data_IF_889237185099
#
_entry.id   IF_889237185099
#
_cell.length_a   1.000
_cell.length_b   1.000
_cell.length_c   1.000
_cell.angle_alpha   90.00
_cell.angle_beta   90.00
_cell.angle_gamma   90.00
#
_symmetry.space_group_name_H-M   'P 1'
#
loop_
_entity.id
_entity.type
_entity.pdbx_description
1 polymer ?
#
# COMPACT_ATOMS: atom_id res chain seq x y z
N UNK A 1 -24.16 3.61 -6.98
CA UNK A 1 -23.11 3.97 -5.89
C UNK A 1 -21.68 3.75 -6.16
N UNK A 2 -20.35 5.05 -6.24
CA UNK A 2 -19.56 4.34 -7.05
C UNK A 2 -18.53 3.47 -5.63
N UNK A 3 -17.84 2.48 -6.50
CA UNK A 3 -17.32 1.42 -5.21
C UNK A 3 -16.09 2.54 -4.63
N UNK A 4 -15.31 2.67 -3.62
CA UNK A 4 -14.51 3.61 -2.77
C UNK A 4 -13.29 3.31 -3.65
N UNK A 5 -12.92 2.14 -4.48
CA UNK A 5 -11.46 1.71 -5.22
C UNK A 5 -11.80 2.97 -6.49
N UNK A 6 -12.50 3.11 -7.28
CA UNK A 6 -12.93 4.33 -8.12
C UNK A 6 -12.98 5.06 -7.63
N UNK A 7 -13.35 5.59 -6.12
CA UNK A 7 -12.89 7.30 -6.00
C UNK A 7 -11.68 7.35 -5.58
N UNK A 8 -10.76 6.36 -4.87
CA UNK A 8 -9.53 6.18 -4.86
C UNK A 8 -8.85 6.55 -5.99
N UNK A 9 -9.01 5.82 -7.16
CA UNK A 9 -8.55 6.15 -8.42
C UNK A 9 -8.44 8.06 -8.66
N UNK A 10 -9.70 7.98 -8.86
CA UNK A 10 -10.45 9.67 -9.10
C UNK A 10 -9.85 10.30 -8.28
N UNK A 11 -9.47 10.54 -7.12
CA UNK A 11 -8.70 10.79 -6.14
C UNK A 11 -6.93 11.30 -6.76
N UNK A 12 -6.44 9.94 -6.99
CA UNK A 12 -5.02 10.01 -7.40
C UNK A 12 -4.95 10.66 -8.20
N UNK A 13 -5.96 10.50 -9.35
CA UNK A 13 -5.34 11.34 -10.64
C UNK A 13 -5.86 12.76 -10.29
N UNK A 14 -6.74 13.52 -9.59
CA UNK A 14 -7.31 14.32 -9.40
C UNK A 14 -5.97 15.69 -8.23
N UNK A 15 -4.70 14.30 -7.98
CA UNK A 15 -3.95 14.74 -7.00
C UNK A 15 -2.61 14.89 -7.71
N UNK A 16 -2.63 14.22 -9.23
CA UNK A 16 -1.32 14.01 -9.61
C UNK A 16 -0.82 12.57 -9.15
N UNK A 17 -1.20 12.20 -8.34
CA UNK A 17 -0.42 10.80 -7.62
C UNK A 17 -0.68 9.87 -8.99
N UNK A 18 -1.65 9.21 -9.46
CA UNK A 18 -1.61 8.77 -10.16
C UNK A 18 -1.32 9.79 -12.13
N UNK A 19 -0.81 9.24 -12.38
CA UNK A 19 -0.91 9.99 -14.39
C UNK A 19 -0.55 8.97 -15.21
N UNK A 20 -0.70 9.32 -16.53
CA UNK A 20 -0.70 8.99 -17.56
C UNK A 20 0.71 9.27 -18.28
N UNK A 21 1.82 8.98 -19.04
CA UNK A 21 2.35 8.97 -19.73
C UNK A 21 3.69 7.72 -20.32
N UNK A 22 4.89 8.14 -20.35
CA UNK A 22 5.85 6.97 -20.47
C UNK A 22 7.12 7.51 -19.28
N UNK A 23 6.67 6.09 -18.33
CA UNK A 23 7.67 6.25 -17.36
C UNK A 23 8.75 5.57 -17.13
N UNK A 24 9.84 5.49 -17.14
CA UNK A 24 11.15 4.22 -16.97
C UNK A 24 10.81 4.04 -15.61
N UNK A 25 10.52 2.71 -15.36
CA UNK A 25 10.35 2.07 -14.08
C UNK A 25 11.83 1.79 -13.19
N UNK A 26 12.11 1.52 -12.03
CA UNK A 26 13.46 1.21 -11.66
C UNK A 26 13.54 -0.62 -12.10
N UNK A 27 12.60 -1.29 -12.91
CA UNK A 27 13.20 -2.39 -13.80
C UNK A 27 13.29 -2.05 -15.00
N UNK A 28 13.62 -0.86 -15.56
CA UNK A 28 13.94 -0.52 -16.67
C UNK A 28 12.80 -0.56 -17.37
N UNK A 29 11.77 -0.90 -17.33
CA UNK A 29 10.41 -0.69 -18.04
C UNK A 29 10.02 0.20 -18.31
N UNK A 30 9.22 0.26 -19.72
CA UNK A 30 8.52 1.51 -20.00
C UNK A 30 7.28 1.69 -19.48
N UNK A 31 6.76 2.05 -18.17
CA UNK A 31 5.34 2.54 -17.82
C UNK A 31 4.41 3.13 -18.07
N UNK A 32 2.80 3.53 -19.04
CA UNK A 32 2.59 4.18 -19.58
C UNK A 32 1.60 4.33 -18.45
N UNK A 33 1.89 4.60 -17.10
CA UNK A 33 1.22 5.26 -15.51
C UNK A 33 2.85 5.50 -14.59
N UNK A 34 2.30 6.02 -14.10
CA UNK A 34 3.51 6.52 -12.81
C UNK A 34 2.25 6.75 -11.69
N UNK A 35 2.61 6.01 -10.62
CA UNK A 35 1.71 6.43 -8.77
C UNK A 35 2.89 6.77 -7.99
N UNK A 36 3.27 8.18 -7.46
CA UNK A 36 4.05 8.44 -6.47
C UNK A 36 2.90 9.52 -5.32
N UNK A 37 2.81 8.10 -4.23
CA UNK A 37 2.47 8.16 -3.19
C UNK A 37 2.62 9.93 -2.27
N UNK A 38 4.28 9.76 -2.38
CA UNK A 38 4.85 11.05 -1.67
C UNK A 38 4.25 12.24 -2.52
N UNK A 39 3.12 12.49 -3.65
CA UNK A 39 2.48 13.69 -3.75
C UNK A 39 0.90 13.38 -2.86
N UNK A 40 0.32 12.68 -2.10
CA UNK A 40 -0.50 13.22 -0.98
C UNK A 40 0.47 13.66 -0.15
N UNK A 41 0.79 15.60 0.01
CA UNK A 41 1.45 16.11 0.89
C UNK A 41 1.17 16.90 1.67
N UNK A 42 -0.25 17.35 1.43
CA UNK A 42 -1.20 17.91 2.66
C UNK A 42 -2.12 16.74 3.41
N UNK A 43 -2.81 18.11 4.59
CA UNK A 43 -3.28 17.18 5.62
C UNK A 43 -4.73 17.10 5.14
N UNK A 44 -5.35 17.33 3.89
CA UNK A 44 -6.59 16.88 3.13
C UNK A 44 -5.91 15.36 2.43
N UNK A 45 -5.15 15.95 1.75
CA UNK A 45 -4.81 14.45 1.04
C UNK A 45 -4.49 13.27 1.71
N UNK A 46 -3.60 13.56 3.08
CA UNK A 46 -3.20 12.66 3.90
C UNK A 46 -4.49 11.75 4.80
N UNK A 47 -5.52 12.73 5.24
CA UNK A 47 -6.61 12.26 6.11
C UNK A 47 -7.65 11.62 4.71
N UNK A 48 -7.79 12.18 3.79
CA UNK A 48 -8.49 11.59 3.07
C UNK A 48 -7.89 9.80 2.41
N UNK A 49 -6.33 9.95 2.43
CA UNK A 49 -5.82 8.91 2.03
C UNK A 49 -5.89 7.63 3.20
N UNK A 50 -5.74 8.43 4.20
CA UNK A 50 -6.44 7.66 5.58
C UNK A 50 -7.89 6.71 5.55
N UNK A 51 -8.26 7.01 5.17
CA UNK A 51 -9.78 6.61 5.16
C UNK A 51 -9.91 5.61 4.20
N UNK A 52 -9.28 5.84 2.54
CA UNK A 52 -8.98 4.88 1.77
C UNK A 52 -8.56 3.47 2.34
N UNK A 53 -7.38 3.66 3.05
CA UNK A 53 -6.88 2.56 4.07
C UNK A 53 -7.90 1.71 5.02
N UNK A 54 -8.63 2.54 5.80
CA UNK A 54 -9.41 2.09 6.05
C UNK A 54 -10.94 1.34 5.86
N UNK A 55 -11.14 1.74 4.67
CA UNK A 55 -12.17 1.12 3.97
C UNK A 55 -11.38 -0.20 3.21
N UNK A 56 -10.26 -0.25 2.95
CA UNK A 56 -9.81 -1.11 2.60
C UNK A 56 -9.51 -2.10 3.25
N UNK A 57 -8.95 -2.03 4.76
CA UNK A 57 -9.14 -2.84 5.89
C UNK A 57 -10.57 -3.44 6.37
N UNK A 58 -11.31 -2.52 6.15
CA UNK A 58 -12.96 -3.17 7.12
C UNK A 58 -13.33 -4.10 6.07
N UNK A 59 -12.87 -4.21 4.50
CA UNK A 59 -13.53 -4.35 3.39
C UNK A 59 -13.04 -6.32 3.07
N UNK A 60 -11.80 -6.32 3.58
CA UNK A 60 -10.89 -7.22 3.64
C UNK A 60 -11.11 -8.25 5.27
N UNK A 61 -11.95 -7.60 5.76
CA UNK A 61 -11.97 -8.26 6.85
C UNK A 61 -11.32 -9.11 7.87
N UNK A 62 -9.76 -8.20 7.49
CA UNK A 62 -8.77 -9.16 8.31
C UNK A 62 -8.40 -9.22 9.74
N UNK A 63 -8.49 -10.29 10.29
CA UNK A 63 -8.20 -9.93 11.93
C UNK A 63 -6.80 -9.62 12.03
N UNK A 64 -6.85 -8.25 13.07
CA UNK A 64 -5.43 -7.71 13.55
C UNK A 64 -5.77 -7.16 14.57
N UNK A 65 -4.75 -6.80 15.20
CA UNK A 65 -4.75 -6.31 16.74
C UNK A 65 -4.30 -5.13 16.63
N UNK A 66 -3.35 -4.57 15.84
CA UNK A 66 -2.14 -3.48 15.76
C UNK A 66 -2.11 -2.86 14.37
N UNK A 67 -1.86 -2.10 14.31
CA UNK A 67 -0.81 -1.51 12.82
C UNK A 67 0.63 -0.99 12.92
N UNK A 68 1.44 -1.36 11.60
CA UNK A 68 2.51 -1.34 11.75
C UNK A 68 3.15 -0.27 10.72
N UNK A 69 4.17 0.80 10.72
CA UNK A 69 4.09 1.73 9.62
C UNK A 69 5.88 2.03 9.48
N UNK A 70 6.07 1.28 8.31
CA UNK A 70 7.68 1.37 7.74
C UNK A 70 8.23 2.49 7.33
N UNK A 71 9.48 2.62 8.64
CA UNK A 71 10.11 4.40 7.95
C UNK A 71 10.73 4.06 6.19
N UNK A 72 10.04 5.46 5.52
CA UNK A 72 9.69 6.14 5.77
C UNK A 72 8.14 6.98 5.84
N UNK A 73 7.89 6.37 4.74
CA UNK A 73 6.58 6.37 4.26
C UNK A 73 5.68 6.39 4.68
N UNK A 74 5.38 4.55 5.11
CA UNK A 74 5.14 4.21 6.31
C UNK A 74 4.44 5.04 7.70
N UNK A 75 5.16 5.61 8.07
CA UNK A 75 5.21 6.53 9.17
C UNK A 75 3.65 7.53 9.13
N UNK A 76 3.81 8.46 8.40
CA UNK A 76 2.70 9.28 8.31
C UNK A 76 1.07 8.37 7.82
N UNK A 77 1.17 6.81 7.18
CA UNK A 77 0.23 6.10 6.59
C UNK A 77 -0.65 5.38 7.74
N UNK A 78 0.60 5.13 8.46
CA UNK A 78 -0.05 4.12 9.77
C UNK A 78 -0.87 5.21 10.32
N UNK A 79 -0.36 6.40 10.64
CA UNK A 79 -0.46 7.46 11.52
C UNK A 79 -2.23 7.81 11.34
N UNK A 80 -2.51 8.25 9.85
CA UNK A 80 -3.57 8.48 8.96
C UNK A 80 -4.36 6.96 9.20
N UNK A 81 -4.17 6.06 8.78
CA UNK A 81 -4.82 4.82 8.78
C UNK A 81 -6.05 4.72 10.20
N UNK A 82 -4.50 4.71 11.27
CA UNK A 82 -5.21 4.73 12.91
C UNK A 82 -6.33 5.84 13.36
N UNK A 83 -6.06 6.35 12.87
CA UNK A 83 -6.93 7.97 13.31
C UNK A 83 -8.58 7.55 12.15
N UNK A 84 -8.37 7.41 10.90
CA UNK A 84 -9.28 7.09 9.90
C UNK A 84 -10.41 6.13 10.45
N UNK A 85 -9.18 5.00 11.19
CA UNK A 85 -10.39 4.01 12.00
C UNK A 85 -10.74 3.97 13.24
N UNK A 86 -9.96 4.37 14.12
CA UNK A 86 -11.14 5.28 15.02
C UNK A 86 -12.19 6.13 15.31
N UNK A 87 -12.11 6.63 14.27
CA UNK A 87 -13.33 7.72 13.17
C UNK A 87 -14.58 6.95 13.24
N UNK A 88 -14.55 5.65 12.55
CA UNK A 88 -15.28 4.47 12.52
C UNK A 88 -15.41 3.51 13.63
N UNK A 89 -14.98 3.87 14.87
CA UNK A 89 -14.72 2.95 15.93
C UNK A 89 -14.36 1.59 16.35
N UNK A 90 -12.97 1.87 15.13
CA UNK A 90 -12.11 0.60 15.34
C UNK A 90 -11.01 1.63 15.87
N UNK A 91 -11.01 1.68 17.13
CA UNK A 91 -9.03 2.49 18.17
C UNK A 91 -8.42 0.92 17.80
N UNK A 92 -6.84 1.24 17.13
CA UNK A 92 -6.26 -0.03 17.12
C UNK A 92 -5.25 0.93 17.40
N UNK A 93 -4.54 0.08 18.22
CA UNK A 93 -2.49 0.44 18.52
C UNK A 93 -1.91 0.63 17.22
N UNK A 94 -0.71 1.97 17.41
CA UNK A 94 -0.12 1.24 16.12
C UNK A 94 1.78 1.69 16.97
N UNK A 95 2.36 1.24 16.08
CA UNK A 95 3.75 2.24 16.30
C UNK A 95 4.46 2.05 14.78
N UNK A 96 5.72 2.55 14.49
CA UNK A 96 6.42 2.44 13.26
C UNK A 96 7.81 2.63 13.58
N UNK A 97 8.73 1.80 12.78
CA UNK A 97 10.34 1.51 13.17
C UNK A 97 11.14 2.85 12.89
N UNK A 98 12.19 3.31 13.44
CA UNK A 98 13.33 3.67 13.45
C UNK A 98 14.08 3.15 12.11
N UNK A 99 14.81 3.94 11.31
CA UNK A 99 15.97 3.42 10.83
C UNK A 99 17.32 3.37 11.02
N UNK A 100 17.34 4.43 12.33
CA UNK A 100 18.65 3.97 13.24
C UNK A 100 18.24 3.94 14.63
N UNK A 101 18.87 2.68 15.26
CA UNK A 101 18.10 2.44 16.84
C UNK A 101 18.87 3.84 17.80
N UNK A 102 18.01 3.68 18.93
CA UNK A 102 18.26 4.96 19.37
C UNK A 102 18.68 4.47 20.92
N UNK A 103 20.11 4.51 21.31
CA UNK A 103 20.20 4.32 22.62
C UNK A 103 20.13 4.88 24.30
N UNK A 104 19.28 5.94 24.00
CA UNK A 104 18.70 6.89 25.00
C UNK A 104 17.58 7.01 24.63
N UNK A 105 16.95 7.30 26.24
CA UNK A 105 15.27 7.49 26.53
C UNK A 105 14.28 6.65 26.03
N UNK A 106 13.09 6.84 25.36
CA UNK A 106 12.44 5.91 24.88
C UNK A 106 13.20 4.70 23.97
N UNK A 107 14.45 4.12 23.87
CA UNK A 107 15.42 3.45 22.92
C UNK A 107 14.60 2.29 22.37
N UNK A 108 15.64 1.66 21.63
CA UNK A 108 14.90 0.17 20.61
C UNK A 108 14.82 0.77 19.02
N UNK A 109 14.14 0.05 18.62
CA UNK A 109 14.20 0.14 16.83
C UNK A 109 12.34 0.63 16.77
N UNK A 110 11.48 0.73 17.85
CA UNK A 110 10.43 1.27 17.06
C UNK A 110 9.70 2.10 18.12
N UNK A 111 9.06 3.43 17.46
CA UNK A 111 7.77 4.00 18.37
C UNK A 111 6.85 3.90 18.31
N UNK A 112 6.13 4.38 19.67
CA UNK A 112 4.53 4.05 19.67
C UNK A 112 4.39 2.76 20.56
N UNK A 113 3.07 2.09 20.30
CA UNK A 113 2.73 0.62 21.42
C UNK A 113 3.69 0.01 21.34
N UNK A 114 4.03 -0.98 22.16
CA UNK A 114 4.69 -2.25 21.72
C UNK A 114 4.00 -3.40 20.79
N UNK A 115 4.88 -3.76 19.81
CA UNK A 115 4.41 -4.63 19.38
C UNK A 115 4.03 -6.18 19.89
N UNK A 116 2.50 -6.04 19.68
CA UNK A 116 2.15 -7.47 20.15
C UNK A 116 0.95 -7.88 19.49
N UNK A 117 0.60 -9.55 19.85
CA UNK A 117 -0.59 -10.01 19.03
C UNK A 117 -0.63 -10.21 16.84
N UNK A 118 -1.80 -9.84 16.20
CA UNK A 118 -1.46 -9.43 15.09
C UNK A 118 -1.63 -8.71 14.43
N UNK A 119 -0.25 -8.20 13.46
CA UNK A 119 0.47 -6.85 12.98
C UNK A 119 -0.06 -6.43 11.50
N UNK A 120 -1.24 -5.53 11.58
CA UNK A 120 -0.77 -5.69 9.99
C UNK A 120 0.10 -3.70 9.35
N UNK A 121 0.97 -4.22 8.51
CA UNK A 121 2.20 -3.67 8.20
C UNK A 121 1.67 -2.51 7.02
N UNK A 122 1.41 -1.54 7.28
CA UNK A 122 0.55 -0.24 6.45
C UNK A 122 1.91 0.49 5.60
N UNK A 123 2.06 0.26 4.03
CA UNK A 123 3.03 0.71 3.37
C UNK A 123 2.43 1.60 2.25
N UNK A 124 2.89 1.88 1.22
CA UNK A 124 2.61 3.00 -0.15
C UNK A 124 2.48 1.53 -1.25
N UNK A 125 3.04 1.23 -1.27
CA UNK A 125 3.58 -0.06 -2.58
C UNK A 125 4.58 -0.41 -2.06
N UNK A 126 4.39 -2.50 -2.86
CA UNK A 126 5.42 -2.94 -2.71
C UNK A 126 6.10 -2.87 -3.86
N UNK A 127 7.26 -2.59 -4.04
CA UNK A 127 8.13 -3.05 -5.39
C UNK A 127 9.29 -4.41 -5.14
N UNK A 128 10.45 -4.10 -4.59
CA UNK A 128 10.89 -5.63 -4.30
C UNK A 128 10.81 -5.98 -2.64
N UNK A 129 9.85 -5.98 -2.23
CA UNK A 129 9.30 -6.34 -0.77
C UNK A 129 10.52 -5.71 0.22
N UNK A 130 11.29 -5.46 0.07
CA UNK A 130 12.62 -5.15 1.01
C UNK A 130 11.52 -4.05 2.65
N UNK A 131 10.92 -3.41 2.74
CA UNK A 131 10.50 -2.53 3.58
C UNK A 131 9.39 -3.72 4.21
N UNK A 132 8.60 -4.96 3.60
CA UNK A 132 7.98 -5.59 4.24
C UNK A 132 8.86 -6.93 4.87
N UNK A 133 9.94 -7.40 4.13
CA UNK A 133 11.02 -8.24 4.65
C UNK A 133 11.43 -7.68 6.25
N UNK A 134 11.88 -6.23 6.08
CA UNK A 134 12.49 -5.44 7.21
C UNK A 134 11.35 -5.67 8.30
N UNK A 135 9.85 -4.98 8.09
CA UNK A 135 8.46 -5.36 9.33
C UNK A 135 9.06 -6.58 9.34
N UNK A 136 8.70 -7.62 8.99
CA UNK A 136 8.30 -9.09 9.17
C UNK A 136 9.34 -9.63 10.16
N UNK A 137 10.28 -9.25 10.01
CA UNK A 137 11.66 -9.05 10.75
C UNK A 137 11.47 -8.81 12.09
N UNK A 138 10.98 -7.28 12.17
CA UNK A 138 10.87 -6.69 13.16
C UNK A 138 9.74 -7.04 13.98
N UNK A 139 8.82 -7.32 13.62
CA UNK A 139 7.47 -7.80 14.63
C UNK A 139 7.82 -8.91 14.99
N UNK A 140 8.17 -9.86 14.05
CA UNK A 140 8.56 -11.28 14.83
C UNK A 140 9.50 -11.27 15.78
N UNK A 141 10.94 -10.16 16.00
CA UNK A 141 11.54 -10.38 16.99
C UNK A 141 11.01 -9.41 17.81
N UNK A 142 10.09 -8.98 18.28
CA UNK A 142 8.98 -8.83 19.03
C UNK A 142 8.00 -9.80 20.07
N UNK A 143 8.15 -10.88 19.43
CA UNK A 143 6.99 -12.11 19.71
C UNK A 143 5.58 -11.85 18.88
N UNK A 144 5.77 -10.62 18.36
CA UNK A 144 4.48 -10.67 17.66
C UNK A 144 4.27 -11.27 16.47
N UNK A 145 2.78 -11.26 15.44
CA UNK A 145 3.04 -11.90 14.61
C UNK A 145 2.59 -11.04 13.23
N UNK A 146 2.94 -11.02 12.18
CA UNK A 146 2.51 -10.41 10.84
C UNK A 146 1.33 -11.13 9.81
N UNK A 147 0.35 -9.92 9.85
CA UNK A 147 -0.74 -10.59 9.67
C UNK A 147 -1.29 -10.13 8.36
N UNK A 148 -0.66 -9.29 7.44
CA UNK A 148 -0.67 -8.50 6.75
C UNK A 148 0.13 -7.77 6.02
N UNK A 149 -0.01 -7.35 4.73
CA UNK A 149 0.16 -6.03 4.28
C UNK A 149 -0.75 -5.48 3.47
N UNK A 150 -1.13 -3.80 3.97
CA UNK A 150 -1.87 -3.08 3.37
C UNK A 150 -0.97 -2.21 2.19
N UNK A 151 -1.69 -1.77 1.17
CA UNK A 151 -0.79 -0.64 0.32
C UNK A 151 -1.60 0.09 -0.52
N UNK A 152 -1.22 1.15 -1.06
CA UNK A 152 -2.50 2.14 -1.61
C UNK A 152 -3.10 1.06 -3.13
N UNK A 153 -1.62 0.66 -4.29
CA UNK A 153 -1.97 0.41 -5.17
C UNK A 153 -1.03 -1.48 -5.21
N UNK A 154 -1.70 -2.05 -6.01
CA UNK A 154 -1.10 -3.24 -6.66
C UNK A 154 -0.76 -3.15 -7.96
N UNK A 155 0.09 -3.06 -8.46
CA UNK A 155 0.51 -2.83 -9.80
C UNK A 155 -0.11 -4.46 -10.67
N UNK A 156 0.03 -5.10 -10.16
CA UNK A 156 -0.12 -6.49 -10.75
C UNK A 156 1.09 -6.91 -11.79
N UNK A 157 2.11 -6.33 -11.29
CA UNK A 157 2.96 -6.74 -12.36
C UNK A 157 4.42 -7.93 -11.79
N UNK A 158 4.81 -8.57 -12.88
CA UNK A 158 5.43 -9.37 -12.30
C UNK A 158 7.39 -8.89 -12.13
N UNK A 159 7.60 -9.19 -11.33
CA UNK A 159 8.75 -8.46 -10.72
C UNK A 159 10.37 -9.08 -11.57
N UNK A 160 11.49 -9.65 -10.81
CA UNK A 160 12.62 -10.59 -11.53
C UNK A 160 12.15 -11.73 -12.17
N UNK A 161 11.34 -12.34 -10.89
CA UNK A 161 10.73 -13.88 -11.77
C UNK A 161 8.97 -13.76 -12.42
N UNK A 162 7.98 -14.28 -11.96
CA UNK A 162 7.04 -14.78 -12.58
C UNK A 162 6.25 -14.34 -11.72
N UNK A 163 5.96 -14.12 -10.77
CA UNK A 163 5.61 -13.35 -9.48
C UNK A 163 5.66 -12.11 -9.32
N UNK A 164 4.15 -11.52 -9.24
CA UNK A 164 3.80 -10.07 -8.61
C UNK A 164 4.59 -9.42 -7.26
N UNK A 165 5.05 -8.88 -7.04
CA UNK A 165 5.60 -8.49 -5.64
C UNK A 165 4.71 -8.72 -4.56
N UNK A 166 3.44 -8.55 -4.65
CA UNK A 166 2.48 -9.06 -3.83
C UNK A 166 2.48 -10.51 -3.55
N UNK A 167 2.04 -11.59 -4.53
CA UNK A 167 2.64 -13.22 -4.73
C UNK A 167 3.75 -13.35 -4.08
N UNK A 168 4.86 -12.53 -4.21
CA UNK A 168 5.96 -12.91 -3.65
C UNK A 168 5.89 -13.13 -1.95
N UNK A 169 5.24 -11.60 -1.54
CA UNK A 169 5.01 -11.80 -0.17
C UNK A 169 3.99 -12.29 -0.01
N UNK A 170 2.97 -12.97 -0.34
CA UNK A 170 2.54 -14.19 0.41
C UNK A 170 3.21 -15.58 0.24
N UNK A 171 3.95 -15.78 -1.08
CA UNK A 171 4.73 -16.75 -1.13
C UNK A 171 5.79 -17.18 -0.26
N UNK A 172 6.35 -16.41 0.25
CA UNK A 172 7.57 -16.10 1.35
C UNK A 172 7.36 -16.10 2.93
N UNK A 173 5.91 -15.39 3.11
CA UNK A 173 5.64 -14.90 4.39
C UNK A 173 4.40 -15.39 4.69
N UNK A 174 3.52 -15.58 4.14
CA UNK A 174 2.04 -16.22 4.14
C UNK A 174 1.25 -15.53 4.37
N UNK A 175 1.34 -14.54 4.17
CA UNK A 175 0.37 -13.55 4.85
C UNK A 175 -0.27 -12.52 3.27
N UNK A 176 -1.43 -12.25 3.14
CA UNK A 176 -2.60 -11.35 2.20
C UNK A 176 -1.54 -10.08 2.17
N UNK A 177 -1.58 -9.26 0.97
CA UNK A 177 -1.48 -8.39 0.15
C UNK A 177 -3.04 -7.63 0.43
N UNK A 178 -3.46 -6.88 0.78
CA UNK A 178 -4.39 -6.20 1.03
C UNK A 178 -4.66 -4.58 -0.31
N UNK A 179 -5.24 -4.05 -1.16
CA UNK A 179 -4.90 -3.19 -2.07
C UNK A 179 -5.84 -2.17 -1.68
N UNK A 180 -5.64 -0.99 -1.86
CA UNK A 180 -7.23 -0.09 -1.93
C UNK A 180 -7.36 -0.07 -3.45
N UNK A 181 -6.11 -0.02 -4.24
CA UNK A 181 -6.98 -0.35 -5.30
C UNK A 181 -6.13 -1.49 -5.88
N UNK A 182 -6.10 -2.63 -7.59
CA UNK A 182 -5.33 -2.77 -8.28
C UNK A 182 -5.09 -2.22 -9.68
N UNK A 183 -4.12 -2.75 -10.46
CA UNK A 183 -4.29 -2.74 -11.45
C UNK A 183 -5.49 -2.71 -12.90
N UNK A 184 -6.20 -4.00 -12.12
CA UNK A 184 -7.71 -4.83 -12.51
C UNK A 184 -9.04 -3.11 -12.11
N UNK A 185 -8.92 -2.76 -10.89
CA UNK A 185 -9.72 -1.62 -10.31
C UNK A 185 -9.44 -0.55 -11.28
N UNK A 186 -7.88 0.03 -11.42
CA UNK A 186 -7.69 0.90 -12.96
C UNK A 186 -8.03 0.78 -14.10
N UNK A 187 -7.83 -0.26 -14.80
CA UNK A 187 -8.38 -0.99 -16.38
C UNK A 187 -10.27 -0.87 -16.24
N UNK A 188 -11.08 -1.39 -15.36
CA UNK A 188 -12.13 -1.12 -14.65
C UNK A 188 -12.79 0.33 -15.03
N UNK A 189 -11.88 1.45 -14.34
CA UNK A 189 -12.12 2.62 -14.01
C UNK A 189 -12.00 3.22 -15.49
N UNK A 190 -11.13 3.01 -16.21
CA UNK A 190 -10.57 3.39 -17.80
C UNK A 190 -11.71 2.72 -18.36
N UNK A 191 -12.46 1.77 -18.81
CA UNK A 191 -13.22 0.87 -19.77
C UNK A 191 -14.51 2.16 -19.65
N UNK A 192 -14.86 2.96 -18.62
CA UNK A 192 -16.22 3.27 -18.45
C UNK A 192 -15.93 5.00 -18.75
N UNK A 193 -15.00 5.42 -19.35
CA UNK A 193 -14.39 6.51 -19.63
C UNK A 193 -13.37 6.71 -21.44
N UNK A 194 -14.53 7.04 -22.26
CA UNK A 194 -14.17 7.21 -23.46
C UNK A 194 -13.09 7.94 -23.65
N UNK A 195 -13.21 9.43 -23.01
CA UNK A 195 -12.00 10.44 -22.90
C UNK A 195 -10.63 9.72 -23.00
N UNK A 196 -10.55 8.71 -21.81
CA UNK A 196 -9.37 8.22 -21.56
C UNK A 196 -9.21 6.33 -22.22
N UNK A 197 -9.67 6.40 -23.62
CA UNK A 197 -9.26 5.33 -24.08
C UNK A 197 -8.06 4.95 -25.01
N UNK A 198 -7.45 6.00 -25.14
CA UNK A 198 -5.49 5.56 -25.18
C UNK A 198 -5.03 5.28 -24.11
N UNK A 199 -5.06 5.62 -22.78
CA UNK A 199 -4.60 5.60 -21.98
C UNK A 199 -5.36 3.91 -21.32
N UNK A 200 -6.30 3.66 -21.33
CA UNK A 200 -6.88 2.32 -21.09
C UNK A 200 -6.14 1.25 -22.31
N UNK A 201 -6.05 1.66 -23.64
CA UNK A 201 -4.96 0.92 -24.57
C UNK A 201 -3.65 0.72 -24.18
N UNK A 202 -2.61 1.43 -23.38
CA UNK A 202 -1.55 1.74 -23.07
C UNK A 202 -1.30 0.97 -22.40
N UNK A 203 -1.94 1.11 -21.04
CA UNK A 203 -2.00 0.17 -19.73
C UNK A 203 -2.38 -1.73 -19.89
N UNK A 204 -3.71 -2.19 -20.99
CA UNK A 204 -4.23 -3.02 -21.41
C UNK A 204 -2.67 -3.57 -22.11
N UNK A 205 -1.93 -2.59 -23.26
CA UNK A 205 -0.72 -3.75 -24.13
C UNK A 205 0.42 -3.85 -22.69
N UNK A 206 0.65 -2.77 -21.52
CA UNK A 206 1.79 -3.08 -20.89
C UNK A 206 1.43 -4.14 -19.88
N UNK A 207 0.14 -4.25 -19.91
CA UNK A 207 -0.29 -5.45 -18.76
C UNK A 207 -0.54 -6.85 -19.26
N UNK A 208 -0.22 -6.81 -20.86
CA UNK A 208 -0.46 -8.10 -21.39
C UNK A 208 1.01 -8.47 -21.70
N UNK A 209 2.53 -7.55 -21.52
CA UNK A 209 3.47 -7.77 -21.72
C UNK A 209 4.34 -7.99 -19.87
N UNK A 210 3.66 -7.67 -19.04
CA UNK A 210 4.47 -7.53 -18.12
C UNK A 210 3.62 -7.93 -16.53
N UNK A 211 2.18 -7.94 -16.84
CA UNK A 211 0.96 -8.47 -15.75
C UNK A 211 1.58 -9.44 -15.23
N UNK A 212 0.52 -9.58 -14.29
CA UNK A 212 0.02 -11.29 -13.66
C UNK A 212 -1.24 -11.33 -13.28
N UNK A 213 -1.64 -12.50 -13.27
CA UNK A 213 -2.96 -12.76 -12.83
C UNK A 213 -3.15 -12.91 -11.53
N UNK A 214 -4.27 -12.60 -11.13
CA UNK A 214 -4.88 -12.50 -9.41
C UNK A 214 -4.50 -13.54 -8.89
#
# INVERSE_FOLDING_TARGET
>A
MKNFRQEFIEFALARGVLCFGEFKTKAGRLSPYFFNAGLFNDGEALRKLGQFYAKAIVAADAPLDMLFGPAYKGIPLVSATAVALAEIGRNLPFCFNRKEPKDHGEGGVTVGAPLSGRVLIVDDVISAGTSVRESVKIIRAAGAAPCGVVISLDRMERGTGTQSASQEVHSQFGIPVISIATLDDLTGFLRVRPDMARQLQAVERYRREYGVSA
#
